data_IF_806936185123
#
_entry.id   IF_806936185123
#
_cell.length_a   1.000
_cell.length_b   1.000
_cell.length_c   1.000
_cell.angle_alpha   90.00
_cell.angle_beta   90.00
_cell.angle_gamma   90.00
#
_symmetry.space_group_name_H-M   'P 1'
#
loop_
_entity.id
_entity.type
_entity.pdbx_description
1 polymer ?
#
# COMPACT_ATOMS: atom_id res chain seq x y z
N UNK A 1 -3.64 -6.85 10.05
CA UNK A 1 -2.56 -7.58 9.55
C UNK A 1 -1.79 -8.10 10.29
N UNK A 2 -0.51 -8.56 10.22
CA UNK A 2 -0.03 -8.74 11.58
C UNK A 2 1.03 -7.95 11.88
N UNK A 3 1.87 -8.07 13.19
CA UNK A 3 2.86 -7.31 12.98
C UNK A 3 4.16 -6.93 12.79
N UNK A 4 4.91 -6.57 12.33
CA UNK A 4 5.98 -6.63 11.98
C UNK A 4 7.55 -7.08 12.29
N UNK A 5 7.02 -7.43 13.50
CA UNK A 5 7.57 -8.22 14.36
C UNK A 5 7.62 -10.38 13.72
N UNK A 6 6.77 -10.52 12.96
CA UNK A 6 7.01 -11.81 12.51
C UNK A 6 7.92 -11.73 11.68
N UNK A 7 8.62 -11.04 10.99
CA UNK A 7 9.78 -10.92 10.10
C UNK A 7 11.25 -11.06 11.10
N UNK A 8 12.14 -11.83 10.21
CA UNK A 8 13.37 -12.19 11.14
C UNK A 8 14.21 -11.06 11.34
N UNK A 9 14.52 -10.83 12.66
CA UNK A 9 15.30 -9.40 12.97
C UNK A 9 16.85 -9.70 12.54
N UNK A 10 17.54 -8.88 11.16
CA UNK A 10 18.72 -9.14 11.16
C UNK A 10 19.42 -7.82 11.02
N UNK A 11 20.79 -8.05 11.78
CA UNK A 11 21.49 -6.79 11.56
C UNK A 11 21.94 -6.16 10.34
N UNK A 12 21.70 -4.82 10.28
CA UNK A 12 21.97 -4.53 9.09
C UNK A 12 23.30 -3.97 8.57
N UNK A 13 23.53 -4.60 7.18
CA UNK A 13 25.19 -4.62 7.01
C UNK A 13 25.14 -3.52 5.83
N UNK A 14 26.39 -2.71 5.44
CA UNK A 14 26.43 -2.07 4.17
C UNK A 14 26.33 -2.71 2.90
N UNK A 15 25.18 -2.88 2.68
CA UNK A 15 25.14 -3.94 1.52
C UNK A 15 24.61 -3.12 0.17
N UNK A 16 23.63 -2.00 0.14
CA UNK A 16 23.17 -1.28 -0.54
C UNK A 16 22.58 0.04 0.15
N UNK A 17 22.29 1.21 -0.85
CA UNK A 17 21.68 2.64 -0.39
C UNK A 17 21.07 2.31 0.60
N UNK A 18 19.87 1.67 0.56
CA UNK A 18 18.94 1.76 1.74
C UNK A 18 19.38 1.28 2.90
N UNK A 19 20.60 0.52 3.09
CA UNK A 19 21.56 -0.26 4.49
C UNK A 19 22.25 0.79 4.70
N UNK A 20 22.65 1.26 3.86
CA UNK A 20 23.75 3.06 4.29
C UNK A 20 22.85 3.93 4.89
N UNK A 21 21.48 4.22 4.34
CA UNK A 21 20.54 5.74 4.71
C UNK A 21 20.07 4.99 6.31
N UNK A 22 19.66 3.94 6.43
CA UNK A 22 19.58 3.16 7.78
C UNK A 22 20.21 2.99 8.87
N UNK A 23 21.79 2.63 8.58
CA UNK A 23 22.67 3.18 9.18
C UNK A 23 23.48 4.12 9.75
N UNK A 24 23.46 5.53 8.22
CA UNK A 24 23.40 6.71 8.82
C UNK A 24 22.09 7.57 9.58
N UNK A 25 21.30 6.63 10.40
CA UNK A 25 20.10 7.03 11.00
C UNK A 25 20.71 6.12 12.51
N UNK A 26 21.49 6.07 12.72
CA UNK A 26 21.73 5.15 13.83
C UNK A 26 20.78 3.64 14.07
N UNK A 27 20.31 3.32 13.08
CA UNK A 27 19.18 2.51 12.88
C UNK A 27 20.12 1.13 12.05
N UNK A 28 20.22 0.07 12.84
CA UNK A 28 21.46 -1.06 12.84
C UNK A 28 20.46 -2.46 12.80
N UNK A 29 19.09 -2.48 12.85
CA UNK A 29 18.17 -3.92 12.73
C UNK A 29 17.39 -3.55 11.90
N UNK A 30 16.35 -4.94 11.34
CA UNK A 30 15.52 -4.62 10.57
C UNK A 30 14.24 -4.48 11.20
N UNK A 31 13.91 -4.88 12.01
CA UNK A 31 13.23 -4.36 13.08
C UNK A 31 12.56 -2.89 13.46
N UNK A 32 14.02 -2.05 13.68
CA UNK A 32 14.04 -0.84 13.98
C UNK A 32 14.10 -0.33 12.71
N UNK A 33 14.68 -0.47 11.72
CA UNK A 33 13.90 -0.20 10.16
C UNK A 33 12.04 0.19 10.06
N UNK A 34 11.53 -1.30 9.81
CA UNK A 34 10.58 -1.42 9.97
C UNK A 34 9.70 -0.24 10.92
N UNK A 35 9.71 -0.22 12.21
CA UNK A 35 9.06 0.57 13.44
C UNK A 35 9.38 2.14 12.70
N UNK A 36 10.46 2.69 12.33
CA UNK A 36 11.16 4.08 11.74
C UNK A 36 9.89 4.16 10.43
N UNK A 37 10.01 3.24 10.00
CA UNK A 37 9.19 3.40 8.71
C UNK A 37 7.78 3.34 9.00
N UNK A 38 7.50 2.39 9.69
CA UNK A 38 6.05 2.18 10.49
C UNK A 38 5.26 3.30 10.96
N UNK A 39 6.58 4.43 11.82
CA UNK A 39 5.62 5.66 12.65
C UNK A 39 6.00 7.06 11.95
N UNK A 40 6.73 6.79 10.98
CA UNK A 40 6.51 8.40 10.17
C UNK A 40 4.94 8.39 9.57
N UNK A 41 4.69 9.85 9.38
CA UNK A 41 3.84 9.76 8.63
C UNK A 41 3.21 9.89 7.72
N UNK A 42 1.95 9.03 7.59
CA UNK A 42 1.08 8.92 6.02
C UNK A 42 0.79 10.05 5.06
N UNK A 43 1.28 9.79 3.84
CA UNK A 43 1.35 11.04 3.16
C UNK A 43 1.54 10.66 1.82
N UNK A 44 1.07 11.53 0.95
CA UNK A 44 1.14 11.01 -0.27
C UNK A 44 2.13 11.97 -0.97
N UNK A 45 3.84 11.64 -1.70
CA UNK A 45 4.71 12.20 -1.71
C UNK A 45 4.84 12.85 -3.00
N UNK A 46 5.46 13.65 -3.25
CA UNK A 46 5.42 14.70 -4.08
C UNK A 46 6.29 13.54 -5.85
N UNK A 47 7.17 12.95 -5.29
CA UNK A 47 7.40 11.84 -6.33
C UNK A 47 7.94 10.44 -5.57
N UNK A 48 6.76 9.36 -5.82
CA UNK A 48 6.63 8.37 -5.62
C UNK A 48 8.00 7.47 -6.43
N UNK A 49 8.30 7.39 -7.06
CA UNK A 49 9.78 6.69 -8.11
C UNK A 49 11.09 7.37 -7.30
N UNK A 50 11.11 7.92 -6.93
CA UNK A 50 12.23 8.72 -6.05
C UNK A 50 12.26 7.71 -4.74
N UNK A 51 13.28 6.35 -5.16
CA UNK A 51 13.51 5.79 -4.14
C UNK A 51 13.63 6.20 -2.65
N UNK A 52 14.01 7.23 -2.36
CA UNK A 52 14.61 8.09 -1.23
C UNK A 52 13.80 9.12 -0.85
N UNK A 53 12.58 8.88 -1.42
CA UNK A 53 11.58 10.46 -1.08
C UNK A 53 10.76 10.17 0.28
N UNK A 54 10.51 9.27 0.96
CA UNK A 54 10.35 8.87 2.25
C UNK A 54 10.76 9.10 3.80
N UNK A 55 12.10 9.33 3.27
CA UNK A 55 13.89 9.93 3.91
C UNK A 55 13.29 11.59 3.33
N UNK A 56 13.16 12.33 2.39
CA UNK A 56 13.40 13.25 2.25
C UNK A 56 12.36 13.71 2.99
N UNK A 57 10.87 13.97 2.48
CA UNK A 57 10.09 14.42 3.24
C UNK A 57 9.25 13.62 4.65
N UNK A 58 10.30 12.97 5.05
CA UNK A 58 9.69 12.84 6.51
C UNK A 58 8.43 11.83 6.58
N UNK A 59 7.35 11.37 5.56
CA UNK A 59 6.48 10.75 5.57
C UNK A 59 6.47 9.96 4.48
N UNK A 60 4.72 8.90 4.04
CA UNK A 60 5.09 7.98 3.20
C UNK A 60 3.49 7.14 3.14
N UNK A 61 3.70 6.89 1.55
CA UNK A 61 2.03 6.22 1.38
C UNK A 61 2.25 4.89 1.43
N UNK A 62 0.98 4.02 1.65
CA UNK A 62 1.34 2.59 1.33
C UNK A 62 1.96 2.27 0.57
N UNK A 63 2.61 3.10 -0.47
CA UNK A 63 3.42 2.21 -1.47
C UNK A 63 5.07 2.67 -1.23
N UNK A 64 5.15 4.20 -0.73
CA UNK A 64 6.74 4.48 -0.21
C UNK A 64 7.69 3.65 1.06
N UNK A 65 6.34 3.73 1.85
CA UNK A 65 6.35 3.02 2.91
C UNK A 65 6.98 1.13 2.85
N UNK A 66 6.41 0.83 2.20
CA UNK A 66 6.31 -0.56 2.16
C UNK A 66 7.66 -0.82 0.97
N UNK A 67 7.72 -0.07 -0.52
CA UNK A 67 8.77 0.05 -1.27
C UNK A 67 10.38 0.31 -0.28
N UNK A 68 10.66 0.82 0.74
CA UNK A 68 11.32 0.97 1.50
C UNK A 68 11.85 -0.15 2.41
N UNK A 69 10.98 -0.77 2.95
CA UNK A 69 11.06 -2.18 3.84
C UNK A 69 11.59 -3.21 2.71
N UNK A 70 11.05 -3.31 1.60
CA UNK A 70 11.48 -4.37 0.73
C UNK A 70 12.40 -4.24 -0.08
N UNK A 71 13.00 -3.37 -0.18
CA UNK A 71 14.15 -2.90 -0.67
C UNK A 71 15.16 -2.93 0.26
N UNK A 72 15.10 -2.69 1.13
CA UNK A 72 15.93 -2.87 2.25
C UNK A 72 15.73 -4.74 2.33
N UNK A 73 14.90 -5.49 2.53
CA UNK A 73 15.07 -6.89 2.98
C UNK A 73 15.84 -7.27 1.24
N UNK A 74 15.25 -6.35 0.31
CA UNK A 74 16.31 -7.35 -0.81
C UNK A 74 18.22 -7.36 -0.65
N UNK A 75 18.33 -5.96 0.22
CA UNK A 75 19.62 -5.97 0.27
C UNK A 75 20.18 -6.69 1.58
N UNK A 76 19.75 -7.53 2.39
CA UNK A 76 19.94 -8.47 3.22
C UNK A 76 19.45 -9.42 3.33
N UNK A 77 19.03 -10.11 1.62
CA UNK A 77 18.49 -11.41 1.66
C UNK A 77 17.53 -12.12 2.57
N UNK A 78 16.82 -11.31 3.00
CA UNK A 78 15.18 -11.34 3.72
C UNK A 78 13.83 -11.20 2.81
N UNK A 79 13.89 -12.57 2.11
CA UNK A 79 12.50 -13.37 1.77
C UNK A 79 10.84 -12.75 2.17
N UNK A 80 11.56 -11.07 2.12
CA UNK A 80 10.25 -10.60 2.10
C UNK A 80 9.56 -9.41 0.38
N UNK A 81 8.39 -10.00 0.28
CA UNK A 81 7.90 -9.50 -1.08
C UNK A 81 6.78 -8.13 -0.84
N UNK A 82 7.10 -7.55 -1.69
CA UNK A 82 5.80 -6.11 -2.00
C UNK A 82 4.60 -7.16 -2.46
N UNK A 83 4.04 -6.67 -1.90
CA UNK A 83 2.35 -7.07 -2.56
C UNK A 83 1.41 -5.89 -3.31
N UNK A 84 0.97 -6.16 -3.96
CA UNK A 84 -0.53 -4.64 -4.19
C UNK A 84 -1.63 -5.68 -3.89
N UNK A 85 -2.60 -5.44 -3.54
CA UNK A 85 -3.67 -6.18 -3.35
C UNK A 85 -5.03 -5.14 -3.86
N UNK A 86 -6.56 -5.68 -4.06
CA UNK A 86 -7.36 -5.21 -4.73
C UNK A 86 -8.14 -5.02 -3.12
N UNK A 87 -8.61 -4.20 -2.78
CA UNK A 87 -10.05 -4.56 -1.57
C UNK A 87 -11.21 -3.34 -1.98
N UNK A 88 -12.36 -4.30 -1.37
CA UNK A 88 -13.87 -2.93 -1.42
C UNK A 88 -13.39 -2.20 -0.68
N UNK A 89 -13.68 -0.89 -0.76
CA UNK A 89 -13.72 0.36 -0.38
C UNK A 89 -15.58 0.60 -0.29
N UNK A 90 -16.06 0.46 0.92
CA UNK A 90 -17.07 0.87 1.97
C UNK A 90 -17.04 1.77 2.81
N UNK A 91 -18.33 2.09 3.14
CA UNK A 91 -18.79 3.36 3.81
C UNK A 91 -17.93 2.76 5.26
N UNK A 92 -18.22 1.57 6.36
CA UNK A 92 -17.07 1.30 7.14
C UNK A 92 -15.86 1.58 7.27
N UNK A 93 -15.18 1.27 6.14
CA UNK A 93 -13.91 1.42 6.09
C UNK A 93 -13.54 2.56 5.71
N UNK A 94 -14.16 3.36 5.06
CA UNK A 94 -13.49 4.12 4.62
C UNK A 94 -14.39 5.55 4.13
N UNK A 95 -14.72 6.36 5.98
CA UNK A 95 -16.29 7.26 5.86
C UNK A 95 -16.11 8.22 4.60
N UNK A 96 -17.29 8.40 3.80
CA UNK A 96 -17.54 9.04 3.06
C UNK A 96 -17.83 8.34 1.90
N UNK A 97 -17.55 7.12 1.76
CA UNK A 97 -17.60 6.37 0.61
C UNK A 97 -18.80 6.59 -0.01
N UNK A 98 -19.76 6.06 1.05
CA UNK A 98 -21.19 5.89 0.72
C UNK A 98 -22.01 7.06 -0.60
N UNK A 99 -21.79 8.07 -0.16
CA UNK A 99 -22.19 8.97 -1.68
C UNK A 99 -21.13 8.79 -3.15
N UNK A 100 -20.25 8.34 -3.35
CA UNK A 100 -19.89 7.99 -4.24
C UNK A 100 -19.88 6.56 -4.86
N UNK A 101 -20.66 5.27 -3.80
CA UNK A 101 -20.86 4.21 -4.51
C UNK A 101 -22.60 4.45 -5.17
N UNK A 102 -23.28 5.41 -4.22
CA UNK A 102 -24.70 5.84 -4.97
C UNK A 102 -24.38 6.56 -5.89
N UNK A 103 -23.62 7.48 -6.19
CA UNK A 103 -23.66 7.92 -7.35
C UNK A 103 -23.07 7.34 -8.92
N UNK A 104 -22.45 6.06 -8.55
CA UNK A 104 -22.19 5.34 -9.28
C UNK A 104 -22.09 3.88 -9.66
N UNK A 105 -23.96 3.73 -8.76
CA UNK A 105 -24.29 2.32 -8.62
C UNK A 105 -23.31 1.10 -8.16
N UNK A 106 -22.28 1.48 -7.52
CA UNK A 106 -21.50 0.54 -7.40
C UNK A 106 -21.39 -0.26 -5.71
N UNK A 107 -21.51 -1.31 -5.81
CA UNK A 107 -22.11 -2.40 -4.60
C UNK A 107 -20.74 -2.21 -3.49
N UNK A 108 -19.58 -2.03 -3.88
CA UNK A 108 -18.03 -1.31 -3.31
C UNK A 108 -17.08 -0.66 -4.03
N UNK A 109 -16.23 -0.17 -4.21
CA UNK A 109 -15.19 0.96 -4.82
C UNK A 109 -13.74 -0.08 -5.10
N UNK A 110 -13.27 -0.79 -5.74
CA UNK A 110 -12.23 -1.53 -5.96
C UNK A 110 -11.38 -0.63 -6.18
N UNK A 111 -10.09 -1.02 -4.75
CA UNK A 111 -9.50 0.13 -4.32
C UNK A 111 -7.58 -0.45 -4.17
N UNK A 112 -6.71 0.14 -4.70
CA UNK A 112 -5.57 -0.36 -4.16
C UNK A 112 -4.94 -0.45 -3.03
N UNK A 113 -3.93 -0.98 -2.79
CA UNK A 113 -3.57 -1.11 -1.29
C UNK A 113 -1.96 -1.91 -1.59
N UNK A 114 -0.76 -1.46 -1.20
CA UNK A 114 0.45 -2.17 -0.55
C UNK A 114 0.68 -2.92 0.20
N UNK A 115 0.69 -4.18 0.77
CA UNK A 115 1.53 -4.66 2.06
C UNK A 115 2.48 -5.32 1.73
N UNK A 116 3.67 -5.99 2.16
CA UNK A 116 4.61 -6.91 2.73
C UNK A 116 4.06 -8.62 3.00
N UNK A 117 4.99 -9.30 2.41
CA UNK A 117 4.52 -10.59 2.41
C UNK A 117 5.92 -11.36 2.56
N UNK A 118 5.92 -12.15 3.75
CA UNK A 118 7.08 -12.72 4.39
C UNK A 118 5.93 -14.44 5.12
N UNK A 119 6.72 -15.17 3.82
CA UNK A 119 5.89 -16.79 4.16
C UNK A 119 4.39 -16.52 3.77
N UNK A 120 3.66 -17.16 4.68
CA UNK A 120 2.00 -16.54 4.43
C UNK A 120 1.33 -15.65 5.37
N UNK A 121 2.65 -15.05 5.89
CA UNK A 121 2.04 -13.41 7.24
C UNK A 121 2.08 -12.25 6.09
N UNK A 122 1.24 -11.14 6.34
CA UNK A 122 0.95 -9.87 5.86
C UNK A 122 0.96 -9.35 6.65
N UNK A 123 2.20 -7.92 6.73
CA UNK A 123 2.34 -6.81 7.34
C UNK A 123 1.71 -5.50 6.42
N UNK A 124 1.12 -5.00 7.31
CA UNK A 124 0.94 -3.51 6.98
C UNK A 124 1.33 -2.42 7.65
N UNK A 125 2.81 -1.40 6.70
CA UNK A 125 3.51 -0.81 7.84
C UNK A 125 2.73 0.86 8.27
N UNK A 126 1.56 0.59 7.01
CA UNK A 126 0.69 1.69 6.52
C UNK A 126 -0.70 1.77 7.51
N UNK A 127 -1.06 0.37 8.43
CA UNK A 127 -2.00 0.30 9.02
C UNK A 127 -1.73 0.89 10.40
N UNK A 128 -2.92 1.54 10.84
CA UNK A 128 -2.79 2.76 12.41
C UNK A 128 -2.11 3.75 11.92
N UNK A 129 -1.91 4.20 10.84
CA UNK A 129 -0.89 5.82 10.50
C UNK A 129 -1.73 6.71 10.00
N UNK A 130 -3.50 6.66 10.14
CA UNK A 130 -4.23 7.93 9.82
C UNK A 130 -4.65 7.66 8.23
N UNK A 131 -4.13 6.79 7.79
CA UNK A 131 -4.32 6.48 6.29
C UNK A 131 -5.48 6.15 5.26
N UNK A 132 -6.52 7.34 5.95
CA UNK A 132 -7.73 7.82 5.36
C UNK A 132 -8.39 6.46 5.79
N UNK A 133 -8.35 5.75 6.34
CA UNK A 133 -9.39 4.22 6.68
C UNK A 133 -9.66 3.92 7.86
N UNK A 134 -10.77 3.64 8.43
CA UNK A 134 -11.01 3.40 10.11
C UNK A 134 -10.59 2.19 10.71
N UNK A 135 -9.75 1.39 10.04
CA UNK A 135 -9.41 0.30 10.42
C UNK A 135 -8.49 -0.84 9.44
N UNK A 136 -8.18 -2.19 9.42
CA UNK A 136 -7.34 -2.73 8.65
C UNK A 136 -8.03 -3.33 7.60
N UNK A 137 -7.09 -3.66 6.31
CA UNK A 137 -7.85 -4.48 5.00
C UNK A 137 -7.76 -5.60 5.51
N UNK A 138 -8.80 -6.36 6.16
CA UNK A 138 -8.93 -8.13 5.98
C UNK A 138 -8.82 -9.19 4.84
N UNK A 139 -9.66 -8.41 4.30
CA UNK A 139 -10.18 -9.14 3.12
C UNK A 139 -9.57 -8.77 1.32
N UNK A 140 -8.35 -9.18 0.76
CA UNK A 140 -8.68 -8.54 -0.33
C UNK A 140 -9.21 -9.81 -1.58
N UNK A 141 -10.06 -8.86 -2.79
CA UNK A 141 -10.58 -9.40 -3.78
C UNK A 141 -9.58 -10.27 -4.91
N UNK A 142 -8.18 -9.26 -4.81
CA UNK A 142 -6.89 -9.65 -5.37
C UNK A 142 -5.83 -9.12 -5.30
N UNK A 143 -4.52 -10.22 -5.26
CA UNK A 143 -3.29 -9.82 -4.92
C UNK A 143 -1.98 -10.17 -5.72
N UNK A 144 -1.44 -9.65 -5.85
CA UNK A 144 0.33 -9.86 -6.85
C UNK A 144 1.38 -9.71 -6.04
N UNK A 145 2.02 -10.39 -6.52
CA UNK A 145 3.32 -10.31 -6.09
C UNK A 145 4.04 -9.01 -7.03
N UNK A 146 5.12 -7.66 -6.86
CA UNK A 146 5.30 -6.57 -7.51
C UNK A 146 6.90 -6.02 -7.32
N UNK A 147 7.88 -5.71 -8.02
CA UNK A 147 8.25 -4.84 -7.72
C UNK A 147 8.70 -4.25 -6.08
N UNK A 148 9.31 -4.02 -5.89
CA UNK A 148 9.57 -2.87 -4.07
C UNK A 148 9.23 -1.67 -5.30
N UNK A 149 10.10 -1.39 -5.81
CA UNK A 149 9.90 0.30 -6.35
C UNK A 149 9.03 0.55 -7.90
N UNK A 150 7.88 -0.37 -7.97
CA UNK A 150 7.28 -0.36 -9.23
C UNK A 150 6.26 0.94 -9.66
N UNK A 151 6.13 1.37 -10.31
CA UNK A 151 6.27 2.95 -11.18
C UNK A 151 4.93 2.69 -10.87
N UNK A 152 3.92 4.80 -11.39
CA UNK A 152 2.65 4.67 -10.93
C UNK A 152 2.07 3.73 -11.88
N UNK A 153 2.53 4.14 -13.26
CA UNK A 153 1.76 3.17 -14.55
C UNK A 153 1.85 2.02 -14.78
N UNK A 154 2.80 0.83 -13.60
CA UNK A 154 2.90 -0.14 -13.58
C UNK A 154 1.50 -0.56 -13.31
N UNK A 155 2.07 0.19 -11.43
CA UNK A 155 0.87 0.21 -10.52
C UNK A 155 -0.51 -0.08 -11.27
N UNK A 156 -1.03 1.28 -12.31
CA UNK A 156 -2.19 1.65 -12.75
C UNK A 156 -2.77 0.54 -13.88
N UNK A 157 -1.84 0.16 -14.66
CA UNK A 157 -2.13 -1.03 -15.58
C UNK A 157 -1.99 -2.23 -14.99
N UNK A 158 -1.82 -2.80 -14.30
CA UNK A 158 -1.77 -3.89 -13.04
C UNK A 158 -3.54 -3.60 -12.95
N UNK A 159 -3.75 -2.76 -11.86
CA UNK A 159 -4.91 -2.34 -11.79
C UNK A 159 -6.07 -2.70 -12.94
N UNK A 160 -5.75 -2.34 -13.64
CA UNK A 160 -6.97 -2.39 -14.92
C UNK A 160 -6.29 -3.30 -15.46
N UNK A 161 -5.82 -4.36 -15.50
CA UNK A 161 -5.86 -5.66 -15.53
C UNK A 161 -6.64 -6.51 -14.71
N UNK A 162 -6.46 -6.80 -13.67
CA UNK A 162 -6.91 -7.19 -12.47
C UNK A 162 -8.74 -6.55 -12.17
N UNK A 163 -8.79 -5.71 -12.59
CA UNK A 163 -10.43 -5.25 -12.84
C UNK A 163 -11.17 -5.76 -13.63
N UNK A 164 -10.41 -5.94 -15.06
CA UNK A 164 -10.98 -6.72 -15.78
C UNK A 164 -11.43 -8.09 -15.91
N UNK A 165 -9.96 -8.94 -15.19
CA UNK A 165 -10.09 -10.43 -14.77
C UNK A 165 -10.74 -11.24 -13.33
N UNK A 166 -10.56 -10.09 -12.84
CA UNK A 166 -11.33 -10.57 -11.02
C UNK A 166 -12.35 -9.86 -10.31
N UNK A 167 -12.65 -8.56 -10.80
CA UNK A 167 -13.99 -7.92 -10.49
C UNK A 167 -14.88 -7.56 -10.92
N UNK A 168 -14.98 -7.03 -12.58
CA UNK A 168 -15.88 -7.32 -13.39
C UNK A 168 -16.42 -8.45 -13.69
N UNK A 169 -16.13 -9.79 -13.66
CA UNK A 169 -16.66 -11.01 -13.85
C UNK A 169 -18.02 -11.12 -12.63
N UNK A 170 -17.88 -10.96 -11.32
CA UNK A 170 -18.60 -11.04 -10.54
C UNK A 170 -19.88 -10.71 -10.29
N UNK A 171 -20.46 -11.17 -10.38
CA UNK A 171 -22.18 -10.84 -10.68
C UNK A 171 -22.73 -9.58 -9.95
N UNK A 172 -22.07 -9.29 -8.67
CA UNK A 172 -22.29 -8.08 -8.08
C UNK A 172 -22.04 -6.57 -8.83
N UNK A 173 -21.12 -7.14 -10.12
CA UNK A 173 -20.61 -6.01 -10.84
C UNK A 173 -21.44 -6.47 -12.08
N UNK A 174 -22.28 -6.91 -12.54
CA UNK A 174 -23.10 -7.08 -14.28
C UNK A 174 -23.58 -5.85 -14.55
N UNK A 175 -23.44 -5.71 -15.79
CA UNK A 175 -23.81 -4.31 -16.07
C UNK A 175 -23.04 -3.57 -15.52
N UNK A 176 -21.90 -3.43 -15.00
CA UNK A 176 -21.19 -2.26 -14.80
C UNK A 176 -19.84 -2.19 -15.75
N UNK A 177 -19.85 -0.99 -16.39
CA UNK A 177 -18.45 -0.65 -16.87
C UNK A 177 -17.39 -0.52 -16.44
N UNK A 178 -16.35 -0.39 -16.83
CA UNK A 178 -15.13 -0.26 -15.97
C UNK A 178 -14.97 0.96 -16.54
N UNK A 179 -14.84 1.96 -17.16
CA UNK A 179 -15.40 3.50 -17.24
C UNK A 179 -15.75 3.90 -16.28
N UNK A 180 -16.72 3.55 -15.42
CA UNK A 180 -17.62 3.52 -14.00
C UNK A 180 -17.03 4.08 -12.87
N UNK A 181 -15.87 2.34 -12.99
CA UNK A 181 -15.14 2.09 -12.02
C UNK A 181 -14.32 3.37 -11.53
N UNK A 182 -13.36 3.18 -12.69
CA UNK A 182 -12.38 3.82 -12.81
C UNK A 182 -12.45 5.56 -12.51
N UNK A 183 -14.12 6.25 -12.69
CA UNK A 183 -14.40 7.72 -12.40
C UNK A 183 -14.46 7.71 -11.07
N UNK A 184 -15.08 6.51 -10.47
CA UNK A 184 -15.19 5.96 -9.09
C UNK A 184 -14.07 6.53 -8.19
N UNK A 185 -12.96 5.61 -8.82
CA UNK A 185 -11.70 5.68 -8.35
C UNK A 185 -11.33 6.62 -7.94
N UNK A 186 -11.18 8.10 -9.02
CA UNK A 186 -10.76 9.30 -8.71
C UNK A 186 -11.85 9.73 -7.82
N UNK A 187 -12.54 9.77 -7.45
CA UNK A 187 -13.25 10.24 -6.21
C UNK A 187 -12.68 9.84 -5.27
N UNK A 188 -12.90 8.40 -4.98
CA UNK A 188 -12.21 7.76 -3.48
C UNK A 188 -10.61 7.87 -3.45
N UNK A 189 -9.75 8.51 -4.63
CA UNK A 189 -8.72 8.45 -4.05
C UNK A 189 -8.53 10.18 -2.83
N UNK A 190 -9.16 11.16 -3.93
CA UNK A 190 -9.57 12.12 -3.58
C UNK A 190 -10.41 12.32 -1.73
N UNK A 191 -11.12 11.47 -1.63
CA UNK A 191 -11.77 11.01 -0.47
C UNK A 191 -10.68 10.56 0.62
N UNK A 192 -9.77 9.46 -0.07
CA UNK A 192 -8.91 9.15 1.18
C UNK A 192 -7.67 10.07 1.62
N UNK A 193 -7.19 11.38 0.35
CA UNK A 193 -6.84 12.32 0.64
C UNK A 193 -6.93 13.25 2.01
N UNK A 194 -8.73 13.92 1.59
CA UNK A 194 -9.25 14.42 2.42
C UNK A 194 -9.61 13.91 4.25
N UNK A 195 -9.27 12.56 4.24
CA UNK A 195 -9.50 11.60 5.26
C UNK A 195 -8.26 11.53 6.61
N UNK A 196 -6.70 11.45 5.44
CA UNK A 196 -5.45 11.72 6.01
C UNK A 196 -5.27 13.00 7.46
N UNK A 197 -6.02 14.07 6.68
CA UNK A 197 -6.39 15.66 7.23
C UNK A 197 -6.75 15.33 8.48
N UNK A 198 -7.56 14.68 8.80
CA UNK A 198 -8.49 14.78 9.74
C UNK A 198 -8.00 14.10 11.21
#
# INVERSE_FOLDING_TARGET
MQPYTVFPDKPIMDNGPMARTFLSMDIDDFHHACRYVHELPYGYNSDREDPMILFKEKMGSCTTKHAVIATLATELEIAIDKHIGIYAMIEALVTGTKPILDRYNLPYLPMVHCFLVFEDQRVDLSEGNQNGKNGPIDDFLYTEKVTANISGKDEYLLYRKALNAHILPRLEFDGIAIKTILKAREEGITLLRANIQK
#
